data_IF_134509892043
#
_entry.id   IF_134509892043
#
_cell.length_a   1.000
_cell.length_b   1.000
_cell.length_c   1.000
_cell.angle_alpha   90.00
_cell.angle_beta   90.00
_cell.angle_gamma   90.00
#
_symmetry.space_group_name_H-M   'P 1'
#
loop_
_entity.id
_entity.type
_entity.pdbx_description
1 polymer ?
#
# COMPACT_ATOMS: atom_id res chain seq x y z
N UNK A 1 -18.16 19.75 13.91
CA UNK A 1 -18.57 19.13 14.94
C UNK A 1 -20.03 19.71 15.56
N UNK A 2 -20.31 20.96 15.58
CA UNK A 2 -21.24 21.54 15.94
C UNK A 2 -22.84 21.99 14.98
N UNK A 3 -22.27 21.84 14.00
CA UNK A 3 -23.30 22.03 12.83
C UNK A 3 -24.60 21.13 12.45
N UNK A 4 -24.81 20.25 13.20
CA UNK A 4 -25.70 18.73 13.48
C UNK A 4 -26.49 18.50 14.90
N UNK A 5 -26.33 19.58 15.61
CA UNK A 5 -26.87 19.93 17.05
C UNK A 5 -26.56 19.12 17.78
N UNK A 6 -27.29 18.44 19.36
CA UNK A 6 -26.66 17.93 20.44
C UNK A 6 -26.65 16.26 19.80
N UNK A 7 -27.49 16.05 19.37
CA UNK A 7 -28.10 14.66 18.69
C UNK A 7 -26.93 13.82 17.94
N UNK A 8 -25.97 14.69 17.44
CA UNK A 8 -25.27 14.64 15.86
C UNK A 8 -23.56 14.45 16.89
N UNK A 9 -23.52 15.01 18.38
CA UNK A 9 -22.03 14.50 18.74
C UNK A 9 -22.40 12.62 18.63
N UNK A 10 -20.77 12.32 18.62
CA UNK A 10 -20.34 11.16 18.87
C UNK A 10 -19.27 11.00 19.65
N UNK A 11 -18.58 11.98 20.19
CA UNK A 11 -17.64 11.89 21.31
C UNK A 11 -18.04 12.82 22.54
N UNK A 12 -17.61 12.13 23.37
CA UNK A 12 -17.78 12.62 25.27
C UNK A 12 -17.53 14.00 25.27
N UNK A 13 -16.40 14.20 24.44
CA UNK A 13 -16.61 15.81 24.80
C UNK A 13 -17.56 16.79 23.88
N UNK A 14 -17.78 15.93 22.53
CA UNK A 14 -18.63 17.04 22.30
C UNK A 14 -20.20 16.88 22.89
N UNK A 15 -20.56 15.83 23.57
CA UNK A 15 -21.38 15.94 24.39
C UNK A 15 -21.67 16.70 25.65
N UNK A 16 -20.17 16.44 25.98
CA UNK A 16 -20.29 17.88 27.25
C UNK A 16 -19.84 18.93 27.18
N UNK A 17 -19.64 19.22 26.17
CA UNK A 17 -19.63 21.36 25.30
C UNK A 17 -21.14 21.46 25.14
N UNK A 18 -21.71 20.73 24.27
CA UNK A 18 -23.31 21.07 24.15
C UNK A 18 -24.09 21.01 25.35
N UNK A 19 -23.83 20.57 26.35
CA UNK A 19 -24.33 20.02 28.02
C UNK A 19 -23.97 21.65 28.65
N UNK A 20 -22.86 21.92 28.34
CA UNK A 20 -22.08 23.14 29.03
C UNK A 20 -23.11 24.14 28.66
N UNK A 21 -23.06 24.52 26.88
CA UNK A 21 -23.81 25.65 26.07
C UNK A 21 -25.46 25.39 26.67
N UNK A 22 -25.75 24.23 26.65
CA UNK A 22 -27.85 24.62 27.25
C UNK A 22 -27.50 24.89 28.56
N UNK A 23 -26.37 24.61 29.45
CA UNK A 23 -26.81 25.08 31.03
C UNK A 23 -26.22 26.26 30.76
N UNK A 24 -25.57 27.36 29.73
CA UNK A 24 -25.43 28.86 30.21
C UNK A 24 -26.74 29.27 29.35
N UNK A 25 -27.07 28.99 28.13
CA UNK A 25 -28.45 29.57 27.46
C UNK A 25 -29.76 29.07 28.51
N UNK A 26 -29.76 28.53 29.57
CA UNK A 26 -30.73 28.70 30.28
C UNK A 26 -31.17 29.25 31.55
N UNK A 27 -29.53 29.62 31.71
CA UNK A 27 -29.32 30.70 32.76
C UNK A 27 -29.23 32.19 32.34
N UNK A 28 -30.15 32.24 31.09
CA UNK A 28 -30.42 33.47 30.33
C UNK A 28 -29.05 34.01 29.84
N UNK A 29 -28.34 33.55 29.37
CA UNK A 29 -26.86 33.92 28.82
C UNK A 29 -27.20 33.82 27.22
N UNK A 30 -27.19 34.45 26.50
CA UNK A 30 -27.56 34.57 24.79
C UNK A 30 -25.76 34.30 24.60
N UNK A 31 -25.70 32.99 23.84
CA UNK A 31 -24.57 32.29 23.18
C UNK A 31 -24.23 32.52 21.77
N UNK A 32 -23.37 33.09 21.08
CA UNK A 32 -23.36 33.08 19.68
C UNK A 32 -22.44 32.20 19.45
N UNK A 33 -21.96 31.30 18.48
CA UNK A 33 -20.70 30.82 17.90
C UNK A 33 -20.56 31.29 16.50
N UNK A 34 -19.45 31.67 16.35
CA UNK A 34 -19.18 32.30 15.15
C UNK A 34 -17.80 31.43 14.63
N UNK A 35 -17.94 31.05 13.88
CA UNK A 35 -16.42 30.20 12.79
C UNK A 35 -15.47 31.43 12.48
N UNK A 36 -14.21 30.96 12.66
CA UNK A 36 -13.48 31.71 12.22
C UNK A 36 -12.01 31.12 11.56
N UNK A 37 -11.52 31.45 10.66
CA UNK A 37 -10.63 31.08 9.43
C UNK A 37 -9.43 30.84 10.46
N UNK A 38 -8.65 29.72 10.88
CA UNK A 38 -7.36 29.78 11.28
C UNK A 38 -6.46 30.43 10.38
N UNK A 39 -5.39 31.49 11.25
CA UNK A 39 -3.96 31.90 10.80
C UNK A 39 -4.31 33.28 9.95
N UNK A 40 -5.45 34.30 10.16
CA UNK A 40 -6.19 35.10 9.66
C UNK A 40 -5.39 36.61 10.47
N UNK A 41 -4.66 36.24 11.15
CA UNK A 41 -4.01 37.59 11.74
C UNK A 41 -4.76 38.26 13.15
N UNK A 42 -6.14 37.85 13.50
CA UNK A 42 -7.04 38.10 14.20
C UNK A 42 -6.50 38.05 15.88
N UNK A 43 -5.64 39.24 16.72
CA UNK A 43 -4.74 38.50 17.69
C UNK A 43 -5.43 37.81 18.73
N UNK A 44 -6.38 38.19 18.97
CA UNK A 44 -7.31 36.81 20.13
C UNK A 44 -7.33 35.73 19.46
N UNK A 45 -7.55 35.27 18.23
CA UNK A 45 -7.67 34.00 17.61
C UNK A 45 -6.53 33.25 17.79
N UNK A 46 -5.25 33.85 17.68
CA UNK A 46 -3.90 34.03 17.14
C UNK A 46 -3.60 33.22 18.80
N UNK A 47 -3.62 34.33 19.74
CA UNK A 47 -3.40 33.86 20.79
C UNK A 47 -4.04 32.78 22.06
N UNK A 48 -5.62 32.40 21.36
CA UNK A 48 -6.21 31.22 21.83
C UNK A 48 -5.71 30.06 21.19
N UNK A 49 -4.93 30.28 19.93
CA UNK A 49 -4.43 28.72 18.83
C UNK A 49 -2.73 28.68 19.55
N UNK A 50 -2.47 29.98 20.33
CA UNK A 50 -0.52 29.55 20.90
C UNK A 50 -1.10 28.93 22.32
N UNK A 51 -2.03 29.70 22.90
CA UNK A 51 -2.20 29.24 24.74
C UNK A 51 -2.75 26.78 23.86
N UNK A 52 -3.44 27.04 23.39
CA UNK A 52 -3.99 25.67 22.92
C UNK A 52 -2.77 24.81 22.73
N UNK A 53 -1.57 25.09 22.05
CA UNK A 53 -0.60 24.65 21.21
C UNK A 53 0.23 24.59 22.78
N UNK A 54 0.88 25.73 23.33
CA UNK A 54 1.22 24.99 25.16
C UNK A 54 0.84 24.18 25.44
N UNK A 55 -0.78 24.13 26.18
CA UNK A 55 -1.68 23.16 26.86
C UNK A 55 -1.18 21.95 26.31
N UNK A 56 -1.68 22.14 25.10
CA UNK A 56 -0.93 20.21 24.15
C UNK A 56 0.53 19.66 24.63
N UNK A 57 1.15 20.30 24.68
CA UNK A 57 2.79 20.33 25.34
C UNK A 57 2.28 19.86 27.03
N UNK A 58 1.58 20.07 27.88
CA UNK A 58 1.73 19.96 29.22
C UNK A 58 0.89 18.50 29.60
N UNK A 59 1.29 17.48 30.88
CA UNK A 59 0.79 16.43 30.77
C UNK A 59 -0.61 16.23 31.00
N UNK A 60 -1.41 15.56 29.60
CA UNK A 60 -2.48 15.16 29.52
C UNK A 60 -3.60 14.07 30.99
N UNK A 61 -3.03 14.12 31.89
CA UNK A 61 -3.47 12.88 32.92
C UNK A 61 -5.11 13.31 33.50
N UNK A 62 -6.13 11.75 32.29
CA UNK A 62 -7.52 11.78 32.59
C UNK A 62 -8.36 12.45 31.31
N UNK A 63 -7.97 13.01 30.50
CA UNK A 63 -8.57 12.82 28.92
C UNK A 63 -8.66 11.76 28.34
N UNK A 64 -9.95 11.48 28.57
CA UNK A 64 -10.78 10.52 27.73
C UNK A 64 -10.66 10.29 26.68
N UNK A 65 -9.70 9.51 25.90
CA UNK A 65 -9.32 9.34 24.52
C UNK A 65 -9.99 8.65 23.60
N UNK A 66 -10.92 9.00 22.85
CA UNK A 66 -11.94 8.25 22.28
C UNK A 66 -11.13 7.41 20.93
N UNK A 67 -11.87 6.42 21.35
CA UNK A 67 -11.34 5.40 20.33
C UNK A 67 -10.79 5.11 18.90
N UNK A 68 -11.90 6.36 18.24
CA UNK A 68 -11.54 6.16 16.71
C UNK A 68 -10.00 7.25 16.89
N UNK A 69 -9.95 7.85 17.64
CA UNK A 69 -8.56 8.97 18.05
C UNK A 69 -7.67 8.05 17.93
N UNK A 70 -8.03 6.90 18.83
CA UNK A 70 -6.51 5.86 19.06
C UNK A 70 -6.12 4.95 18.55
N UNK A 71 -7.29 4.43 17.43
CA UNK A 71 -7.16 3.62 15.89
C UNK A 71 -6.53 4.68 15.15
N UNK A 72 -6.51 5.70 14.86
CA UNK A 72 -5.81 6.82 14.17
C UNK A 72 -4.13 6.95 14.20
N UNK A 73 -4.49 7.01 15.77
CA UNK A 73 -2.88 6.99 16.36
C UNK A 73 -1.83 5.77 15.85
N UNK A 74 -2.42 4.64 16.38
CA UNK A 74 -1.99 2.94 15.72
C UNK A 74 -1.73 2.99 14.26
N UNK A 75 -3.09 3.30 14.08
CA UNK A 75 -2.72 3.06 12.32
C UNK A 75 -1.47 4.12 11.47
N UNK A 76 -1.42 5.71 12.19
CA UNK A 76 -0.17 6.06 11.61
C UNK A 76 1.16 5.96 12.13
N UNK A 77 0.95 5.26 13.46
CA UNK A 77 2.04 4.34 13.87
C UNK A 77 2.99 3.06 13.52
N UNK A 78 1.69 2.51 12.84
CA UNK A 78 1.88 0.92 11.92
C UNK A 78 2.30 1.60 10.51
N UNK A 79 1.83 2.69 9.87
CA UNK A 79 2.12 3.40 8.52
C UNK A 79 3.50 3.81 8.53
N UNK A 80 4.20 4.25 9.80
CA UNK A 80 5.24 5.30 9.81
C UNK A 80 6.34 3.89 10.08
N UNK A 81 6.18 3.15 10.93
CA UNK A 81 6.95 1.76 11.48
C UNK A 81 6.79 1.20 9.87
N UNK A 82 5.90 0.92 9.02
CA UNK A 82 6.12 0.03 8.07
C UNK A 82 7.23 0.83 6.48
N UNK A 83 6.94 2.11 6.64
CA UNK A 83 7.75 3.09 5.65
C UNK A 83 8.94 2.39 6.60
N UNK A 84 9.51 2.89 7.50
CA UNK A 84 11.36 2.83 7.80
C UNK A 84 11.38 1.06 7.73
N UNK A 85 10.75 0.32 7.72
CA UNK A 85 11.31 -1.19 7.91
C UNK A 85 11.39 -1.53 6.41
N UNK A 86 10.41 -0.40 5.39
CA UNK A 86 10.40 -1.42 4.38
C UNK A 86 11.91 -1.58 3.35
N UNK A 87 11.76 -3.00 3.28
CA UNK A 87 13.62 -3.19 2.21
C UNK A 87 13.55 -2.48 1.31
N UNK A 88 14.88 -2.42 1.20
CA UNK A 88 15.86 -1.90 -0.42
C UNK A 88 15.30 -2.75 -0.80
N UNK A 89 14.17 -2.28 -2.60
CA UNK A 89 13.61 -3.02 -3.36
C UNK A 89 13.34 -2.75 -4.52
N UNK A 90 13.31 -3.16 -5.70
CA UNK A 90 13.05 -2.14 -7.17
C UNK A 90 11.69 -1.87 -6.75
N UNK A 91 10.76 -2.57 -5.76
CA UNK A 91 9.08 -1.91 -5.68
C UNK A 91 9.44 -0.80 -4.86
N UNK A 92 10.51 -0.64 -3.80
CA UNK A 92 10.89 0.66 -2.60
C UNK A 92 11.12 1.88 -3.43
N UNK A 93 11.83 1.43 -4.14
CA UNK A 93 12.26 2.56 -5.56
C UNK A 93 10.89 3.23 -6.26
N UNK A 94 10.08 2.43 -6.51
CA UNK A 94 8.84 3.25 -7.44
C UNK A 94 7.80 3.49 -6.33
N UNK A 95 7.58 3.14 -5.39
CA UNK A 95 6.21 3.44 -4.25
C UNK A 95 7.37 4.19 -3.53
N UNK A 96 8.45 4.71 -3.08
CA UNK A 96 8.78 5.56 -2.33
C UNK A 96 8.31 5.84 -0.78
N UNK A 97 7.54 6.65 0.18
CA UNK A 97 7.47 6.12 1.18
C UNK A 97 5.43 6.20 0.81
N UNK A 98 5.24 6.32 -0.59
CA UNK A 98 3.38 5.86 -0.22
C UNK A 98 3.18 4.05 -0.33
N UNK A 99 2.61 3.96 0.53
CA UNK A 99 1.82 2.64 1.15
C UNK A 99 1.26 2.61 -0.08
N UNK A 100 1.54 1.03 -0.78
CA UNK A 100 0.91 -0.02 -2.10
C UNK A 100 -0.52 0.19 -1.40
N UNK A 101 -1.49 0.42 -2.67
CA UNK A 101 -2.91 0.68 -2.33
C UNK A 101 -3.23 -0.51 -2.06
N UNK A 102 -4.63 -0.95 -1.51
CA UNK A 102 -5.20 -2.54 -1.15
C UNK A 102 -5.83 -3.01 -2.25
N UNK A 103 -5.52 -4.50 -2.57
CA UNK A 103 -5.74 -5.05 -3.83
C UNK A 103 -7.56 -5.67 -3.65
N UNK A 104 -8.53 -4.68 -3.88
CA UNK A 104 -9.93 -5.51 -3.86
C UNK A 104 -10.27 -6.36 -4.62
N UNK A 105 -9.80 -5.88 -5.97
CA UNK A 105 -10.44 -6.55 -7.34
C UNK A 105 -10.00 -7.73 -7.78
N UNK A 106 -8.88 -8.49 -6.88
CA UNK A 106 -8.03 -9.37 -7.77
C UNK A 106 -8.07 -10.79 -6.82
N UNK A 107 -8.64 -11.67 -7.54
CA UNK A 107 -8.07 -13.15 -6.76
C UNK A 107 -7.36 -12.89 -5.56
N UNK A 108 -7.31 -14.10 -5.06
CA UNK A 108 -6.14 -14.38 -3.77
C UNK A 108 -4.87 -14.67 -4.39
N UNK A 109 -4.33 -15.40 -5.47
CA UNK A 109 -3.45 -16.28 -5.97
C UNK A 109 -3.24 -15.25 -6.53
N UNK A 110 -3.64 -13.91 -7.43
CA UNK A 110 -3.04 -12.55 -8.13
C UNK A 110 -2.76 -12.19 -6.92
N UNK A 111 -3.61 -11.83 -6.08
CA UNK A 111 -3.34 -10.67 -4.89
C UNK A 111 -2.04 -11.08 -3.80
N UNK A 112 -1.78 -12.40 -3.83
CA UNK A 112 -0.57 -12.86 -3.29
C UNK A 112 0.76 -12.54 -4.18
N UNK A 113 0.52 -13.07 -5.23
CA UNK A 113 1.78 -12.57 -6.26
C UNK A 113 2.22 -11.57 -6.34
N UNK A 114 0.87 -10.40 -6.45
CA UNK A 114 1.61 -8.63 -6.30
C UNK A 114 2.09 -8.59 -4.74
N UNK A 115 1.87 -9.06 -3.61
CA UNK A 115 2.43 -8.75 -2.76
C UNK A 115 3.92 -9.31 -2.01
N UNK A 116 3.92 -10.52 -2.82
CA UNK A 116 5.45 -11.12 -3.05
C UNK A 116 5.99 -10.59 -4.30
N UNK A 117 5.80 -9.79 -4.74
CA UNK A 117 6.18 -8.78 -6.62
C UNK A 117 6.98 -7.79 -5.36
N UNK A 118 6.29 -7.50 -4.73
CA UNK A 118 6.37 -6.06 -3.97
C UNK A 118 7.05 -5.95 -2.58
N UNK A 119 6.84 -7.62 -2.21
CA UNK A 119 8.24 -7.82 -1.05
C UNK A 119 9.44 -8.82 -1.66
N UNK A 120 9.94 -8.61 -3.20
CA UNK A 120 10.94 -8.96 -3.86
C UNK A 120 11.17 -10.39 -3.60
N UNK A 121 10.02 -11.36 -3.18
CA UNK A 121 10.01 -12.64 -2.57
C UNK A 121 9.11 -13.40 -3.30
N UNK A 122 9.38 -13.14 -4.46
CA UNK A 122 7.91 -13.44 -5.53
C UNK A 122 8.37 -15.21 -6.31
N UNK A 123 7.79 -16.40 -5.06
CA UNK A 123 7.64 -17.72 -5.03
C UNK A 123 7.82 -18.26 -6.54
N UNK A 124 7.62 -17.00 -7.40
CA UNK A 124 7.52 -17.83 -8.87
C UNK A 124 8.50 -17.47 -10.20
N UNK A 125 9.30 -16.56 -9.24
CA UNK A 125 10.58 -16.34 -9.42
C UNK A 125 12.32 -17.26 -9.34
N UNK A 126 12.22 -17.39 -10.67
CA UNK A 126 13.76 -18.69 -10.64
C UNK A 126 14.65 -18.17 -9.90
N UNK A 127 15.23 -16.61 -9.66
CA UNK A 127 15.92 -16.02 -9.62
C UNK A 127 15.85 -15.56 -7.98
N UNK A 128 14.56 -15.59 -7.73
CA UNK A 128 14.14 -15.58 -5.87
C UNK A 128 14.19 -16.77 -5.50
N UNK A 129 13.89 -18.02 -6.11
CA UNK A 129 14.57 -19.29 -5.51
C UNK A 129 15.39 -19.68 -5.55
N UNK A 130 16.28 -19.39 -6.81
CA UNK A 130 17.56 -19.66 -6.87
C UNK A 130 18.40 -19.24 -5.39
N UNK A 131 18.09 -17.71 -5.49
CA UNK A 131 18.67 -17.17 -3.77
C UNK A 131 18.06 -17.61 -2.90
N UNK A 132 17.70 -18.09 -2.61
CA UNK A 132 16.99 -19.00 -1.24
C UNK A 132 17.39 -20.45 -1.12
N UNK A 133 17.79 -21.10 -2.36
CA UNK A 133 18.44 -22.61 -2.35
C UNK A 133 17.15 -23.66 -2.61
N UNK A 134 16.19 -23.41 -3.35
CA UNK A 134 15.21 -23.52 -4.03
C UNK A 134 15.30 -24.22 -5.43
N UNK A 135 15.98 -23.51 -6.22
CA UNK A 135 16.38 -24.03 -7.67
C UNK A 135 17.64 -23.92 -7.82
N UNK A 136 17.88 -25.00 -7.08
CA UNK A 136 20.02 -25.24 -7.21
C UNK A 136 20.20 -25.82 -8.66
N UNK A 137 20.99 -25.77 -9.11
CA UNK A 137 21.81 -26.36 -10.41
C UNK A 137 23.30 -26.82 -10.44
N UNK A 138 23.53 -28.27 -11.47
CA UNK A 138 24.91 -28.61 -11.15
C UNK A 138 25.83 -27.80 -10.78
N UNK A 139 26.08 -26.84 -11.50
CA UNK A 139 26.79 -25.52 -11.50
C UNK A 139 27.05 -24.70 -10.20
N UNK A 140 26.03 -24.67 -9.67
CA UNK A 140 25.72 -23.57 -8.93
C UNK A 140 24.08 -23.91 -7.75
N UNK A 141 24.62 -24.39 -6.59
CA UNK A 141 23.67 -24.68 -5.43
C UNK A 141 22.79 -23.26 -5.15
N UNK A 142 23.53 -22.37 -4.95
CA UNK A 142 22.64 -21.25 -4.67
C UNK A 142 23.56 -20.33 -4.56
N UNK A 143 23.49 -18.68 -5.06
CA UNK A 143 23.88 -17.07 -5.22
C UNK A 143 22.69 -16.58 -5.25
N UNK A 144 23.18 -15.32 -5.24
CA UNK A 144 22.27 -14.28 -5.63
C UNK A 144 22.69 -13.50 -6.79
N UNK A 145 23.77 -14.12 -7.71
CA UNK A 145 23.89 -13.71 -8.72
C UNK A 145 23.06 -13.44 -10.44
N UNK A 146 22.53 -12.36 -10.17
CA UNK A 146 22.08 -11.93 -12.16
C UNK A 146 22.43 -12.99 -13.16
N UNK A 147 23.51 -12.77 -13.35
CA UNK A 147 24.31 -13.37 -14.64
C UNK A 147 24.24 -15.18 -14.21
N UNK A 148 23.85 -15.74 -12.88
CA UNK A 148 23.37 -16.97 -13.03
C UNK A 148 22.53 -17.66 -13.65
N UNK A 149 23.24 -18.81 -14.63
CA UNK A 149 22.18 -19.65 -15.23
C UNK A 149 21.09 -20.16 -14.74
N UNK A 150 20.78 -20.40 -13.31
CA UNK A 150 19.49 -20.78 -12.64
C UNK A 150 18.69 -19.72 -12.53
N UNK A 151 19.05 -18.42 -12.45
CA UNK A 151 18.27 -17.07 -12.14
C UNK A 151 17.39 -16.81 -13.54
N UNK A 152 18.31 -17.29 -14.15
CA UNK A 152 17.63 -16.65 -16.09
C UNK A 152 16.17 -16.98 -16.03
N UNK A 153 15.53 -15.80 -16.87
CA UNK A 153 13.76 -16.04 -17.03
C UNK A 153 13.71 -17.14 -17.80
N UNK A 154 12.98 -17.55 -17.30
CA UNK A 154 12.24 -18.71 -18.29
C UNK A 154 11.91 -18.49 -19.48
N UNK A 155 11.48 -17.23 -19.70
CA UNK A 155 10.98 -16.78 -21.22
C UNK A 155 11.45 -16.79 -22.39
N UNK A 156 12.51 -15.44 -22.02
CA UNK A 156 12.94 -15.22 -22.93
C UNK A 156 14.86 -15.76 -22.91
N UNK A 157 15.22 -16.02 -21.56
CA UNK A 157 16.89 -17.05 -21.29
C UNK A 157 17.75 -16.04 -21.25
N UNK A 158 17.23 -14.76 -21.27
CA UNK A 158 19.00 -13.49 -21.74
C UNK A 158 19.34 -12.77 -20.29
N UNK A 159 18.12 -12.53 -19.77
CA UNK A 159 17.43 -11.90 -18.26
C UNK A 159 17.72 -12.64 -16.53
N UNK A 160 18.03 -12.47 -15.90
CA UNK A 160 17.68 -12.55 -14.88
C UNK A 160 15.96 -12.35 -14.28
N UNK A 161 15.21 -13.33 -14.24
CA UNK A 161 14.41 -13.53 -14.22
C UNK A 161 13.58 -12.57 -12.41
N UNK A 162 13.95 -11.22 -12.54
CA UNK A 162 13.47 -10.61 -11.48
C UNK A 162 12.44 -9.65 -11.97
N UNK A 163 11.71 -9.47 -11.13
CA UNK A 163 10.39 -8.65 -10.90
C UNK A 163 10.50 -7.24 -12.22
N UNK A 164 11.92 -6.74 -11.88
CA UNK A 164 12.08 -5.24 -13.09
C UNK A 164 12.12 -5.79 -14.23
N UNK A 165 12.38 -7.29 -14.30
CA UNK A 165 12.59 -7.95 -16.05
C UNK A 165 11.27 -8.27 -16.47
N UNK A 166 11.14 -9.07 -15.46
CA UNK A 166 9.68 -9.89 -15.74
C UNK A 166 8.42 -8.83 -16.45
N UNK A 167 8.05 -7.85 -15.41
CA UNK A 167 7.14 -6.86 -15.81
C UNK A 167 7.87 -5.29 -16.60
N UNK A 168 9.01 -4.93 -16.79
CA UNK A 168 9.42 -3.90 -17.47
C UNK A 168 10.73 -4.41 -18.62
N UNK A 169 11.52 -5.07 -18.64
CA UNK A 169 12.59 -5.48 -19.50
C UNK A 169 12.49 -6.59 -20.66
N UNK A 170 11.81 -7.94 -19.64
CA UNK A 170 11.34 -8.83 -20.99
C UNK A 170 10.81 -8.70 -22.36
N UNK A 171 12.24 -8.68 -23.31
CA UNK A 171 11.67 -8.42 -24.80
C UNK A 171 10.17 -9.60 -25.04
N UNK A 172 10.07 -10.67 -24.73
CA UNK A 172 9.13 -11.96 -24.98
C UNK A 172 8.10 -10.99 -24.13
N UNK A 173 7.90 -10.81 -23.21
CA UNK A 173 6.33 -10.17 -22.35
C UNK A 173 6.14 -8.42 -23.34
N UNK A 174 6.83 -8.27 -24.19
CA UNK A 174 6.48 -7.01 -24.86
C UNK A 174 5.02 -7.00 -25.41
N UNK A 175 4.25 -8.14 -26.24
CA UNK A 175 3.21 -7.93 -26.55
C UNK A 175 2.36 -8.13 -25.58
N UNK A 176 2.44 -8.70 -24.06
CA UNK A 176 1.56 -8.22 -23.46
C UNK A 176 0.98 -7.31 -22.48
N UNK A 177 2.57 -6.27 -22.46
CA UNK A 177 2.41 -4.92 -22.22
C UNK A 177 1.91 -4.13 -22.92
N UNK A 178 2.32 -4.51 -24.38
CA UNK A 178 1.56 -3.47 -25.40
C UNK A 178 0.10 -3.96 -25.37
N UNK A 179 -0.65 -5.18 -24.92
CA UNK A 179 -1.97 -5.64 -25.38
C UNK A 179 -2.66 -4.76 -24.05
N UNK A 180 -1.51 -4.43 -22.85
CA UNK A 180 -2.47 -4.22 -21.66
C UNK A 180 -2.23 -3.03 -21.31
N UNK A 181 -1.55 -2.39 -21.89
CA UNK A 181 -1.27 -0.81 -21.37
C UNK A 181 -1.00 -0.07 -22.98
N UNK A 182 -1.57 -0.52 -23.94
CA UNK A 182 -0.50 0.57 -25.53
C UNK A 182 0.35 0.70 -25.42
N UNK A 183 1.34 0.24 -24.86
CA UNK A 183 2.88 0.54 -25.06
C UNK A 183 3.79 -0.59 -24.61
N UNK A 184 5.03 -0.73 -25.57
CA UNK A 184 5.84 -2.00 -24.79
C UNK A 184 6.70 -1.27 -23.46
N UNK A 185 6.78 -0.33 -23.72
CA UNK A 185 7.52 0.33 -22.86
C UNK A 185 7.08 0.92 -21.39
N UNK A 186 6.54 0.61 -20.55
CA UNK A 186 5.72 0.87 -19.29
C UNK A 186 6.50 1.68 -18.70
N UNK A 187 6.12 2.87 -17.61
CA UNK A 187 7.29 3.37 -16.80
C UNK A 187 6.91 2.99 -15.80
N UNK A 188 7.72 2.68 -15.04
CA UNK A 188 8.16 1.96 -13.38
C UNK A 188 6.91 2.54 -12.30
N UNK A 189 6.62 3.87 -12.70
CA UNK A 189 5.52 4.39 -11.79
C UNK A 189 4.11 3.46 -11.95
N UNK A 190 4.17 3.20 -13.09
CA UNK A 190 2.41 2.58 -13.40
C UNK A 190 2.62 1.17 -12.76
N UNK A 191 3.43 0.51 -12.40
CA UNK A 191 3.60 -0.62 -11.53
C UNK A 191 3.16 0.34 -10.05
N UNK A 192 2.80 0.89 -9.84
CA UNK A 192 1.94 1.37 -8.25
C UNK A 192 0.79 0.78 -8.19
N UNK A 193 0.03 0.78 -9.27
CA UNK A 193 -1.27 0.31 -9.73
C UNK A 193 -0.94 -1.11 -9.62
N UNK A 194 -1.87 -2.09 -8.68
CA UNK A 194 -1.36 -3.33 -7.94
C UNK A 194 -2.26 -4.31 -9.46
N UNK A 195 -3.03 -3.94 -9.77
CA UNK A 195 -3.99 -4.87 -10.95
C UNK A 195 -3.32 -4.64 -11.79
N UNK A 196 -2.39 -3.25 -12.73
CA UNK A 196 -1.87 -3.93 -13.58
C UNK A 196 -0.59 -4.98 -13.42
N UNK A 197 -0.32 -4.40 -12.42
CA UNK A 197 0.90 -5.22 -11.81
C UNK A 197 0.77 -7.19 -11.69
N UNK A 198 -0.66 -7.49 -11.49
CA UNK A 198 -1.15 -9.07 -11.93
C UNK A 198 -1.44 -9.12 -12.85
N UNK A 199 -1.84 -8.08 -13.97
CA UNK A 199 -2.16 -8.41 -15.05
C UNK A 199 -0.69 -8.85 -16.08
N UNK A 200 -0.03 -7.79 -15.60
CA UNK A 200 1.48 -8.59 -15.97
C UNK A 200 2.40 -9.32 -15.87
N UNK A 201 2.20 -9.79 -14.59
CA UNK A 201 2.62 -11.00 -13.89
C UNK A 201 1.80 -12.15 -14.38
N UNK A 202 0.62 -12.16 -14.28
CA UNK A 202 -0.04 -13.44 -15.14
C UNK A 202 0.11 -13.77 -16.46
N UNK A 203 0.96 -12.83 -17.33
CA UNK A 203 1.66 -13.07 -18.51
C UNK A 203 2.79 -13.91 -18.67
N UNK A 204 3.31 -13.87 -17.36
CA UNK A 204 4.53 -14.68 -17.29
C UNK A 204 4.13 -15.91 -16.80
N UNK A 205 3.46 -16.00 -15.85
CA UNK A 205 2.66 -17.51 -15.15
C UNK A 205 2.26 -17.89 -16.30
N UNK A 206 1.77 -17.34 -17.53
CA UNK A 206 1.22 -18.46 -18.29
C UNK A 206 2.59 -19.42 -19.28
N UNK A 207 3.75 -19.21 -19.18
CA UNK A 207 4.80 -19.55 -19.20
C UNK A 207 5.19 -20.78 -18.03
N UNK A 208 4.78 -20.43 -17.06
CA UNK A 208 5.07 -21.72 -15.85
C UNK A 208 4.58 -22.55 -15.98
N UNK A 209 3.13 -22.66 -16.14
CA UNK A 209 1.72 -23.65 -16.44
C UNK A 209 2.51 -25.02 -17.22
N UNK A 210 2.33 -25.96 -17.18
CA UNK A 210 2.74 -26.96 -18.13
C UNK A 210 1.19 -26.87 -19.28
N UNK A 211 1.75 -27.06 -20.20
CA UNK A 211 1.30 -27.09 -21.65
C UNK A 211 0.01 -28.57 -21.56
N UNK A 212 -0.88 -28.54 -20.30
CA UNK A 212 -1.76 -29.66 -20.08
C UNK A 212 -3.04 -29.20 -20.42
N UNK A 213 -3.13 -29.04 -22.18
CA UNK A 213 -4.21 -28.63 -22.94
C UNK A 213 -4.40 -29.27 -23.94
N UNK A 214 -3.80 -30.16 -24.48
CA UNK A 214 -3.68 -31.18 -25.66
C UNK A 214 -4.19 -33.04 -25.81
N UNK A 215 -5.39 -33.23 -24.63
CA UNK A 215 -5.58 -34.71 -25.01
C UNK A 215 -5.66 -35.01 -25.76
N UNK A 216 -4.74 -35.92 -26.46
CA UNK A 216 -4.85 -37.12 -27.41
C UNK A 216 -6.29 -37.58 -27.82
N UNK A 217 -7.31 -37.67 -28.29
CA UNK A 217 -8.22 -38.39 -28.73
C UNK A 217 -8.55 -39.66 -28.79
N UNK A 218 -9.48 -40.98 -28.18
CA UNK A 218 -9.17 -41.74 -27.62
C UNK A 218 -9.09 -42.86 -28.89
N UNK A 219 -7.73 -43.80 -29.07
CA UNK A 219 -7.61 -44.91 -30.00
C UNK A 219 -8.69 -45.77 -29.79
N UNK A 220 -9.47 -46.17 -30.13
CA UNK A 220 -10.48 -47.51 -29.69
C UNK A 220 -9.51 -48.14 -31.12
N UNK A 221 -9.23 -49.49 -30.59
CA UNK A 221 -9.69 -50.95 -31.38
C UNK A 221 -11.11 -51.09 -31.40
#
# INVERSE_FOLDING_TARGET
MLESGASSQTTHLGISIWEDLLALSSRGSPIRLQWVPAHCGLRENERADELAKEASGLPQEAAATDVRTLTKAVARCASHRWRQEWPSSFFKDIMRDRMPAPLNNLDRDAAVNVHQLRAGHWGRSEQYLHRIGRRPIPTCQQCNLKACPAARCIVCREGADTPEHVLLRCPCLAGARLRLTGNIHIRPEQLKDGELVAALAAGYLRHKEPLTGLQAGPSRP
#
